data_IF_589646384956
#
_entry.id   IF_589646384956
#
_cell.length_a   1.000
_cell.length_b   1.000
_cell.length_c   1.000
_cell.angle_alpha   90.00
_cell.angle_beta   90.00
_cell.angle_gamma   90.00
#
_symmetry.space_group_name_H-M   'P 1'
#
loop_
_entity.id
_entity.type
_entity.pdbx_description
1 polymer ?
#
# COMPACT_ATOMS: atom_id res chain seq x y z
N UNK A 1 27.78 13.32 35.59
CA UNK A 1 26.93 12.17 34.76
C UNK A 1 25.27 12.60 34.97
N UNK A 2 24.81 13.20 33.90
CA UNK A 2 23.60 14.10 33.99
C UNK A 2 23.11 14.34 32.75
N UNK A 3 23.50 13.24 31.44
CA UNK A 3 23.21 13.86 30.17
C UNK A 3 22.73 12.79 29.61
N UNK A 4 22.65 11.41 30.04
CA UNK A 4 22.00 9.97 29.36
C UNK A 4 20.65 9.83 29.57
N UNK A 5 19.83 11.06 30.05
CA UNK A 5 17.74 10.47 30.57
C UNK A 5 17.39 10.87 29.21
N UNK A 6 18.11 11.53 27.94
CA UNK A 6 16.95 12.37 27.34
C UNK A 6 16.65 11.60 25.94
N UNK A 7 17.28 10.16 25.77
CA UNK A 7 17.24 9.74 24.02
C UNK A 7 16.57 8.73 24.21
N UNK A 8 15.30 8.65 23.11
CA UNK A 8 14.24 8.40 22.75
C UNK A 8 15.17 6.57 22.69
N UNK A 9 14.08 5.62 23.27
CA UNK A 9 14.74 4.50 23.52
C UNK A 9 14.75 3.88 21.72
N UNK A 10 14.11 4.29 20.83
CA UNK A 10 13.99 4.26 18.98
C UNK A 10 15.75 4.03 18.40
N UNK A 11 16.62 5.19 19.60
CA UNK A 11 17.84 5.57 18.68
C UNK A 11 18.68 3.96 19.01
N UNK A 12 18.24 2.37 19.51
CA UNK A 12 18.73 1.43 19.41
C UNK A 12 18.40 0.83 18.04
N UNK A 13 17.37 1.24 17.04
CA UNK A 13 16.99 0.83 15.86
C UNK A 13 17.91 1.51 14.81
N UNK A 14 18.83 2.69 15.08
CA UNK A 14 19.89 3.54 14.42
C UNK A 14 20.61 2.45 12.93
N UNK A 15 21.47 1.00 13.50
CA UNK A 15 21.94 0.24 12.58
C UNK A 15 21.02 -0.51 11.58
N UNK A 16 19.67 -0.34 11.30
CA UNK A 16 18.45 -1.17 11.06
C UNK A 16 18.29 -0.09 10.13
N UNK A 17 18.23 1.03 10.73
CA UNK A 17 17.40 2.26 9.87
C UNK A 17 18.76 2.54 8.97
N UNK A 18 20.03 2.73 8.97
CA UNK A 18 21.19 2.85 8.01
C UNK A 18 21.48 2.05 6.77
N UNK A 19 21.13 0.68 7.11
CA UNK A 19 21.26 0.11 6.04
C UNK A 19 19.69 -0.34 5.74
N UNK A 20 18.61 0.10 5.79
CA UNK A 20 17.36 -0.21 5.23
C UNK A 20 17.18 0.54 3.92
N UNK A 21 16.81 -0.20 2.71
CA UNK A 21 16.48 0.62 1.38
C UNK A 21 15.73 1.35 1.34
N UNK A 22 16.35 2.54 1.00
CA UNK A 22 15.99 3.69 0.80
C UNK A 22 15.88 4.68 -0.76
N UNK A 23 14.78 5.27 -0.97
CA UNK A 23 14.93 5.84 -2.23
C UNK A 23 16.38 7.04 -2.21
N UNK A 24 17.03 7.69 -2.72
CA UNK A 24 18.13 8.30 -2.51
C UNK A 24 17.60 10.10 -2.80
N UNK A 25 17.58 10.83 -2.16
CA UNK A 25 16.69 12.11 -2.26
C UNK A 25 17.58 12.83 -3.58
N UNK A 26 16.96 13.73 -4.17
CA UNK A 26 17.86 14.37 -5.42
C UNK A 26 19.09 15.54 -4.47
N UNK A 27 20.09 15.48 -5.37
CA UNK A 27 20.99 16.18 -4.45
C UNK A 27 20.86 17.70 -5.27
N UNK A 28 20.18 18.28 -6.02
CA UNK A 28 19.72 19.55 -6.39
C UNK A 28 18.31 19.36 -6.84
N UNK A 29 17.79 20.76 -7.57
CA UNK A 29 16.45 21.27 -8.03
C UNK A 29 16.46 19.90 -9.10
N UNK A 30 15.35 19.52 -8.75
CA UNK A 30 14.62 18.15 -9.65
C UNK A 30 13.68 19.29 -11.12
N UNK A 31 13.84 19.32 -12.10
CA UNK A 31 12.90 19.79 -13.22
C UNK A 31 11.92 19.60 -13.55
N UNK A 32 10.65 20.22 -13.62
CA UNK A 32 9.10 20.10 -13.41
C UNK A 32 8.92 19.08 -14.59
N UNK A 33 9.48 18.99 -15.49
CA UNK A 33 9.01 17.19 -16.43
C UNK A 33 9.83 16.63 -16.07
N UNK A 34 10.56 16.08 -15.35
CA UNK A 34 11.41 15.01 -14.59
C UNK A 34 9.94 14.65 -13.73
N UNK A 35 9.87 15.69 -12.73
CA UNK A 35 9.05 15.30 -11.70
C UNK A 35 7.18 14.78 -12.23
N UNK A 36 7.16 15.63 -12.98
CA UNK A 36 5.75 15.03 -13.81
C UNK A 36 6.20 13.17 -14.53
N UNK A 37 7.57 13.41 -15.13
CA UNK A 37 7.79 12.22 -15.31
C UNK A 37 7.52 10.78 -14.80
N UNK A 38 7.90 11.44 -13.75
CA UNK A 38 8.18 10.18 -11.90
C UNK A 38 6.32 9.91 -11.83
N UNK A 39 6.08 10.75 -11.82
CA UNK A 39 4.51 10.65 -11.40
C UNK A 39 3.69 9.83 -12.67
N UNK A 40 3.65 10.26 -13.61
CA UNK A 40 2.86 9.16 -14.88
C UNK A 40 3.15 7.73 -14.61
N UNK A 41 4.79 7.63 -14.37
CA UNK A 41 5.34 6.52 -14.93
C UNK A 41 4.93 5.92 -13.82
N UNK A 42 4.41 6.17 -12.17
CA UNK A 42 4.37 5.52 -11.12
C UNK A 42 2.85 5.20 -11.09
N UNK A 43 2.70 5.92 -11.96
CA UNK A 43 0.58 5.98 -11.81
C UNK A 43 0.39 4.72 -13.14
N UNK A 44 1.26 4.74 -13.73
CA UNK A 44 1.04 3.94 -15.16
C UNK A 44 0.93 1.88 -13.96
N UNK A 45 2.45 2.23 -13.55
CA UNK A 45 2.34 0.92 -12.76
C UNK A 45 1.50 0.61 -11.78
N UNK A 46 1.38 1.59 -10.82
CA UNK A 46 0.04 1.28 -10.29
C UNK A 46 -1.22 0.90 -10.93
N UNK A 47 -1.62 1.47 -12.12
CA UNK A 47 -2.22 0.72 -12.99
C UNK A 47 -2.27 -0.38 -13.52
N UNK A 48 -0.96 -1.05 -13.88
CA UNK A 48 -0.53 -2.29 -14.01
C UNK A 48 -0.89 -3.27 -12.74
N UNK A 49 -0.66 -2.38 -11.62
CA UNK A 49 -0.12 -3.73 -10.56
C UNK A 49 -1.84 -3.82 -10.05
N UNK A 50 -2.80 -2.69 -10.01
CA UNK A 50 -4.48 -3.21 -9.89
C UNK A 50 -5.22 -4.23 -10.43
N UNK A 51 -4.48 -4.29 -11.68
CA UNK A 51 -5.05 -5.33 -12.82
C UNK A 51 -4.31 -6.88 -13.25
N UNK A 52 -2.92 -7.14 -11.63
CA UNK A 52 -2.44 -8.09 -11.81
C UNK A 52 -3.12 -8.78 -10.88
N UNK A 53 -4.09 -9.65 -10.80
CA UNK A 53 -4.43 -10.78 -9.41
C UNK A 53 -3.31 -11.58 -9.10
N UNK A 54 -3.69 -11.98 -7.72
CA UNK A 54 -2.82 -13.01 -6.96
C UNK A 54 -2.79 -14.06 -7.26
N UNK A 55 -1.76 -14.80 -7.82
CA UNK A 55 -1.88 -16.32 -8.32
C UNK A 55 -2.23 -17.06 -6.65
N UNK A 56 -3.31 -18.09 -6.82
CA UNK A 56 -3.97 -19.17 -6.51
C UNK A 56 -4.85 -18.98 -5.26
N UNK A 57 -5.50 -17.79 -5.98
CA UNK A 57 -7.06 -17.34 -4.63
C UNK A 57 -8.03 -17.89 -5.45
N UNK A 58 -8.64 -18.63 -4.32
CA UNK A 58 -10.41 -18.66 -4.70
C UNK A 58 -11.17 -17.76 -5.22
N UNK A 59 -12.08 -18.54 -6.59
CA UNK A 59 -13.23 -17.36 -7.49
C UNK A 59 -13.92 -17.40 -6.07
N UNK A 60 -13.97 -17.59 -4.99
CA UNK A 60 -15.53 -17.30 -4.02
C UNK A 60 -14.45 -16.49 -2.85
N UNK A 61 -13.34 -15.52 -3.15
CA UNK A 61 -13.20 -14.01 -2.92
C UNK A 61 -13.97 -13.22 -2.05
N UNK A 62 -14.96 -13.23 -0.89
CA UNK A 62 -15.71 -12.16 -0.67
C UNK A 62 -15.25 -10.70 -0.45
N UNK A 63 -15.66 -9.93 -1.68
CA UNK A 63 -15.24 -8.80 -1.60
C UNK A 63 -16.12 -7.36 -0.35
N UNK A 64 -15.31 -8.09 0.70
CA UNK A 64 -15.41 -7.30 2.18
C UNK A 64 -15.29 -5.80 2.73
N UNK A 65 -14.60 -5.37 1.09
CA UNK A 65 -14.13 -3.67 1.47
C UNK A 65 -14.77 -3.25 0.33
N UNK A 66 -15.34 -3.36 -0.53
CA UNK A 66 -15.93 -2.77 -1.78
C UNK A 66 -16.18 -1.09 -1.95
N UNK A 67 -16.46 -0.69 -0.97
CA UNK A 67 -16.68 0.46 -0.11
C UNK A 67 -15.94 1.29 -0.03
N UNK A 68 -14.70 0.69 0.63
CA UNK A 68 -13.71 1.14 1.06
C UNK A 68 -12.69 1.51 0.15
N UNK A 69 -12.40 0.42 -1.24
CA UNK A 69 -11.25 0.39 -2.03
C UNK A 69 -10.82 1.69 -2.50
N UNK A 70 -11.67 2.76 -3.40
CA UNK A 70 -11.29 3.96 -3.83
C UNK A 70 -10.32 4.62 -2.49
N UNK A 71 -10.77 4.59 -1.03
CA UNK A 71 -10.20 5.49 0.20
C UNK A 71 -9.07 4.49 0.09
N UNK A 72 -8.90 3.44 0.08
CA UNK A 72 -7.56 2.13 0.30
C UNK A 72 -6.51 2.16 -0.56
N UNK A 73 -6.80 2.57 -1.60
CA UNK A 73 -5.99 2.87 -3.35
C UNK A 73 -5.65 1.39 -3.37
N UNK A 74 -6.90 0.40 -2.93
CA UNK A 74 -6.21 -0.92 -3.03
C UNK A 74 -7.44 -1.73 -4.26
N UNK A 75 -7.19 -3.17 -4.82
CA UNK A 75 -7.60 -3.45 -5.23
C UNK A 75 -7.88 -5.20 -5.26
N UNK A 76 -9.38 -5.36 -5.33
CA UNK A 76 -9.42 -7.01 -4.42
C UNK A 76 -9.27 -7.97 -5.16
N UNK A 77 -8.04 -9.07 -4.40
CA UNK A 77 -7.27 -10.27 -5.13
C UNK A 77 -6.22 -9.13 -6.50
N UNK A 78 -5.93 -8.28 -6.19
CA UNK A 78 -5.16 -7.79 -7.22
C UNK A 78 -3.23 -7.89 -6.35
N UNK A 79 -2.25 -7.39 -6.56
CA UNK A 79 -0.78 -7.23 -6.07
C UNK A 79 -1.17 -5.87 -5.18
N UNK A 80 -2.09 -4.92 -5.43
CA UNK A 80 -2.63 -4.21 -4.58
C UNK A 80 -3.27 -4.15 -3.64
N UNK A 81 -3.59 -5.31 -3.15
CA UNK A 81 -4.88 -6.06 -2.49
C UNK A 81 -5.30 -4.69 -1.14
N UNK A 82 -3.59 -4.56 -0.33
CA UNK A 82 -3.70 -3.92 0.74
C UNK A 82 -3.46 -2.57 0.58
N UNK A 83 -3.03 -2.07 -0.85
CA UNK A 83 -3.19 -0.30 -1.22
C UNK A 83 -2.04 0.10 -0.67
N UNK A 84 -2.63 1.59 0.08
CA UNK A 84 -1.72 2.62 0.89
C UNK A 84 -1.83 1.91 2.42
N UNK A 85 -3.21 0.93 2.38
CA UNK A 85 -3.68 0.63 4.15
C UNK A 85 -1.97 0.63 5.13
N UNK A 86 -1.44 -0.11 4.82
CA UNK A 86 0.08 -0.11 5.66
C UNK A 86 0.54 0.95 5.81
N UNK A 87 0.98 1.78 5.07
CA UNK A 87 1.45 3.21 4.77
C UNK A 87 1.09 4.06 5.71
N UNK A 88 -0.19 4.50 5.73
CA UNK A 88 -1.26 5.54 6.24
C UNK A 88 -1.18 5.01 7.98
N UNK A 89 -1.62 3.71 7.87
CA UNK A 89 -1.60 2.67 9.29
C UNK A 89 -0.59 3.59 10.44
N UNK A 90 0.53 2.57 9.25
CA UNK A 90 1.70 3.18 10.08
C UNK A 90 2.11 4.59 10.59
N UNK A 91 1.76 5.48 9.57
CA UNK A 91 2.08 6.80 9.64
C UNK A 91 1.29 7.34 10.95
N UNK A 92 -0.03 7.23 10.54
CA UNK A 92 -1.12 7.38 11.94
C UNK A 92 -0.77 7.02 13.14
N UNK A 93 -0.14 5.41 13.50
CA UNK A 93 0.00 5.24 14.65
C UNK A 93 1.50 6.00 15.00
N UNK A 94 2.70 6.46 14.39
CA UNK A 94 3.53 6.75 14.75
C UNK A 94 3.80 8.35 15.12
N UNK A 95 2.38 8.99 14.20
CA UNK A 95 2.09 10.43 14.63
C UNK A 95 0.94 10.25 16.28
N UNK A 96 0.20 9.41 16.30
CA UNK A 96 -0.77 9.56 17.37
C UNK A 96 0.60 9.17 18.71
N UNK A 97 1.79 8.14 18.94
CA UNK A 97 2.53 8.08 19.64
C UNK A 97 3.52 9.50 20.29
N UNK A 98 3.79 9.83 18.93
CA UNK A 98 4.73 11.35 19.18
C UNK A 98 3.85 12.41 19.53
N UNK A 99 2.49 12.71 19.14
CA UNK A 99 1.81 13.53 19.51
C UNK A 99 0.90 13.12 21.33
N UNK A 100 1.24 12.04 21.11
CA UNK A 100 0.87 11.85 22.50
C UNK A 100 2.03 11.74 23.80
N UNK A 101 2.98 12.28 23.11
CA UNK A 101 4.17 12.33 24.21
C UNK A 101 4.66 10.99 24.50
N UNK A 102 4.25 9.70 24.42
CA UNK A 102 4.89 8.31 24.35
C UNK A 102 5.68 8.31 24.02
N UNK A 103 6.34 8.42 23.10
CA UNK A 103 7.58 8.87 22.35
C UNK A 103 7.91 10.14 21.80
N UNK A 104 9.02 10.78 23.03
CA UNK A 104 9.48 12.15 22.87
C UNK A 104 11.16 12.09 21.84
N UNK A 105 10.23 12.42 20.38
CA UNK A 105 11.04 12.96 19.41
C UNK A 105 10.67 14.41 19.59
N UNK A 106 11.68 15.32 19.27
CA UNK A 106 11.53 16.79 18.62
C UNK A 106 11.87 16.44 17.33
N UNK A 107 10.95 16.68 16.64
CA UNK A 107 10.18 17.19 15.18
C UNK A 107 11.05 18.19 14.30
N UNK A 108 11.82 19.38 15.47
CA UNK A 108 12.43 20.37 14.75
C UNK A 108 13.96 19.99 14.69
N UNK A 109 14.50 18.66 15.76
CA UNK A 109 15.81 18.54 15.34
C UNK A 109 16.03 17.47 14.02
N UNK A 110 17.10 17.76 13.39
CA UNK A 110 17.38 16.93 12.26
C UNK A 110 17.66 15.51 12.41
N UNK A 111 18.06 14.89 13.45
CA UNK A 111 19.07 13.88 14.09
C UNK A 111 17.26 12.66 14.29
N UNK A 112 15.96 13.62 14.82
CA UNK A 112 15.05 13.19 15.76
C UNK A 112 14.23 12.78 14.07
N UNK A 113 14.06 13.78 13.87
CA UNK A 113 12.95 13.44 12.23
C UNK A 113 14.02 12.64 11.23
N UNK A 114 15.33 12.13 11.25
CA UNK A 114 15.73 11.22 10.71
C UNK A 114 15.50 9.64 11.15
N UNK A 115 15.26 9.94 12.56
CA UNK A 115 15.23 8.20 13.52
C UNK A 115 13.20 8.51 13.45
N UNK A 116 12.41 9.37 13.08
CA UNK A 116 10.78 9.42 13.04
C UNK A 116 10.76 8.65 11.99
N UNK A 117 11.81 8.93 10.95
CA UNK A 117 11.25 8.71 9.02
C UNK A 117 12.15 6.65 8.95
N UNK A 118 13.20 6.47 9.73
CA UNK A 118 13.79 5.55 9.40
C UNK A 118 12.66 4.24 10.48
N UNK A 119 12.18 4.46 11.52
CA UNK A 119 11.27 3.96 12.53
C UNK A 119 9.97 3.87 11.73
N UNK A 120 9.64 4.74 11.00
CA UNK A 120 8.10 4.89 10.12
C UNK A 120 8.22 3.27 9.32
N UNK A 121 9.32 3.99 8.48
CA UNK A 121 10.37 2.51 7.55
C UNK A 121 9.97 1.16 8.06
N UNK A 122 10.45 0.91 8.97
CA UNK A 122 10.11 -0.29 9.70
C UNK A 122 9.12 -0.83 10.35
N UNK A 123 7.72 0.60 10.97
CA UNK A 123 6.46 0.22 11.03
C UNK A 123 5.40 -0.35 9.99
N UNK A 124 6.08 0.27 8.85
CA UNK A 124 5.08 -0.25 7.51
C UNK A 124 5.81 -1.33 7.03
N UNK A 125 6.63 -1.96 7.16
CA UNK A 125 6.72 -3.53 6.70
C UNK A 125 6.30 -4.68 7.93
N UNK A 126 6.33 -3.88 9.40
CA UNK A 126 5.37 -4.64 10.06
C UNK A 126 4.02 -4.83 9.84
N UNK A 127 3.86 -3.43 9.22
CA UNK A 127 1.48 -3.19 9.19
C UNK A 127 1.29 -4.33 8.22
N UNK A 128 2.50 -4.14 7.07
CA UNK A 128 2.04 -5.03 5.96
C UNK A 128 2.15 -6.50 6.71
N UNK A 129 2.84 -6.90 7.24
CA UNK A 129 2.41 -8.48 7.74
C UNK A 129 1.63 -8.15 8.34
N UNK A 130 1.25 -7.25 9.37
CA UNK A 130 -0.52 -7.69 10.66
C UNK A 130 -1.51 -7.63 9.94
N UNK A 131 -1.49 -6.75 8.53
CA UNK A 131 -2.26 -7.07 7.78
C UNK A 131 -2.78 -8.00 6.84
N UNK A 132 -1.56 -8.63 6.02
CA UNK A 132 -1.82 -9.53 5.19
C UNK A 132 -2.07 -10.78 6.13
N UNK A 133 -1.37 -10.84 7.23
CA UNK A 133 -1.78 -12.40 7.31
C UNK A 133 -3.32 -12.19 8.29
N UNK A 134 -3.82 -11.78 8.47
CA UNK A 134 -5.28 -12.09 8.81
C UNK A 134 -5.97 -12.19 8.05
N UNK A 135 -5.89 -11.18 6.47
CA UNK A 135 -6.52 -11.48 6.05
C UNK A 135 -6.48 -12.75 5.03
N UNK A 136 -5.25 -13.24 4.66
CA UNK A 136 -5.02 -14.38 4.22
C UNK A 136 -5.67 -15.68 5.25
N UNK A 137 -5.59 -15.73 6.15
CA UNK A 137 -6.31 -16.93 7.08
C UNK A 137 -7.94 -16.25 7.37
N UNK A 138 -8.01 -15.31 7.07
CA UNK A 138 -10.01 -14.50 7.10
C UNK A 138 -10.35 -15.68 6.07
N UNK A 139 -9.95 -14.27 4.72
CA UNK A 139 -10.97 -14.38 3.69
C UNK A 139 -10.02 -14.47 2.32
N UNK A 140 -8.58 -14.82 1.91
CA UNK A 140 -8.17 -14.75 0.76
C UNK A 140 -7.39 -16.06 0.81
N UNK A 141 -8.46 -16.58 0.73
CA UNK A 141 -8.18 -18.34 0.84
C UNK A 141 -7.81 -18.64 -0.33
N UNK A 142 -6.47 -19.62 -0.18
CA UNK A 142 -6.44 -20.29 -1.45
C UNK A 142 -6.74 -21.31 -1.98
N UNK A 143 -7.32 -21.26 -3.61
CA UNK A 143 -7.73 -22.76 -3.93
C UNK A 143 -7.40 -23.43 -3.78
N UNK A 144 -8.14 -24.78 -4.10
CA UNK A 144 -8.11 -26.39 -3.59
C UNK A 144 -7.31 -26.68 -4.86
N UNK A 145 -7.45 -26.50 -6.47
CA UNK A 145 -6.35 -26.65 -6.96
C UNK A 145 -4.34 -26.03 -6.78
N UNK A 146 -4.60 -24.78 -6.07
CA UNK A 146 -3.16 -24.28 -5.78
C UNK A 146 -2.83 -25.01 -4.42
N UNK A 147 -3.37 -25.53 -3.66
CA UNK A 147 -3.14 -26.58 -2.43
C UNK A 147 -2.34 -27.41 -2.54
N UNK A 148 -3.17 -28.42 -3.79
CA UNK A 148 -2.83 -29.47 -4.41
C UNK A 148 -1.50 -29.13 -4.82
N UNK A 149 -0.94 -28.40 -5.29
CA UNK A 149 -0.01 -28.00 -6.44
C UNK A 149 1.29 -27.99 -5.50
N UNK A 150 0.69 -26.66 -4.47
CA UNK A 150 1.83 -26.49 -3.62
C UNK A 150 2.23 -27.41 -2.53
N UNK A 151 1.16 -28.42 -2.31
CA UNK A 151 1.53 -29.61 -1.46
C UNK A 151 1.23 -29.39 0.03
N UNK A 152 0.58 -28.27 0.06
CA UNK A 152 -0.40 -28.07 1.67
C UNK A 152 -1.11 -26.75 1.53
N UNK A 153 -2.14 -26.55 2.46
CA UNK A 153 -2.76 -25.58 2.78
C UNK A 153 -1.47 -23.99 3.59
N UNK A 154 -0.59 -24.70 4.17
CA UNK A 154 -0.27 -23.43 5.44
C UNK A 154 1.20 -23.15 4.21
N UNK A 155 1.31 -23.58 3.79
CA UNK A 155 2.49 -23.68 1.95
C UNK A 155 1.60 -22.50 1.68
N UNK A 156 0.60 -22.84 0.46
CA UNK A 156 -0.29 -21.85 -0.21
C UNK A 156 -0.44 -20.80 -0.13
N UNK A 157 -0.84 -20.87 1.64
CA UNK A 157 -1.23 -19.55 2.17
C UNK A 157 -0.48 -18.59 2.30
N UNK A 158 1.11 -19.14 3.07
CA UNK A 158 2.22 -18.37 2.80
C UNK A 158 2.59 -17.65 1.87
N UNK A 159 2.85 -18.87 0.89
CA UNK A 159 2.95 -18.13 -0.67
C UNK A 159 2.10 -16.83 -1.38
N UNK A 160 1.19 -16.76 -0.73
CA UNK A 160 0.04 -15.78 -1.10
C UNK A 160 0.36 -14.25 0.13
N UNK A 161 0.59 -14.75 1.16
CA UNK A 161 1.28 -13.58 2.08
C UNK A 161 2.46 -13.15 0.90
N UNK A 162 3.65 -13.69 0.66
CA UNK A 162 4.51 -13.71 0.30
C UNK A 162 4.30 -12.65 -0.91
N UNK A 163 3.29 -12.45 -1.80
CA UNK A 163 2.86 -11.83 -2.68
C UNK A 163 2.23 -10.82 -2.53
N UNK A 164 1.57 -10.35 -0.82
CA UNK A 164 1.11 -9.57 -1.20
C UNK A 164 2.10 -8.25 -0.44
N UNK A 165 2.98 -9.27 0.48
CA UNK A 165 3.84 -8.39 0.51
C UNK A 165 4.83 -7.68 -0.15
N UNK A 166 5.33 -8.67 -1.08
CA UNK A 166 5.80 -8.01 -2.60
C UNK A 166 5.27 -7.20 -2.80
N UNK A 167 4.15 -6.59 -3.63
CA UNK A 167 2.60 -5.82 -3.79
C UNK A 167 3.10 -4.43 -3.21
N UNK A 168 2.51 -4.65 -1.57
CA UNK A 168 2.44 -3.52 -0.73
C UNK A 168 4.11 -2.99 -0.63
N UNK A 169 5.43 -3.81 -1.04
CA UNK A 169 6.79 -3.47 -0.87
C UNK A 169 6.62 -2.68 -2.27
N UNK A 170 5.93 -2.66 -3.71
CA UNK A 170 6.17 -2.12 -4.23
C UNK A 170 5.61 -0.70 -4.27
N UNK A 171 4.36 -0.57 -4.19
CA UNK A 171 3.43 0.42 -3.29
C UNK A 171 4.09 1.44 -2.59
N UNK A 172 5.00 0.71 -1.41
CA UNK A 172 5.70 1.66 -0.51
C UNK A 172 7.29 2.15 -1.04
N UNK A 173 7.45 1.75 -1.98
CA UNK A 173 8.72 2.05 -2.79
C UNK A 173 8.10 2.91 -3.49
N UNK A 174 6.98 3.09 -4.63
CA UNK A 174 6.28 4.07 -5.12
C UNK A 174 6.29 5.39 -4.42
N UNK A 175 5.71 5.29 -3.22
CA UNK A 175 5.57 6.22 -2.36
C UNK A 175 6.69 7.04 -1.71
N UNK A 176 7.42 6.17 -1.91
CA UNK A 176 8.71 6.72 -1.44
C UNK A 176 9.63 7.62 -2.58
N UNK A 177 9.43 6.73 -3.73
CA UNK A 177 9.57 7.39 -5.23
C UNK A 177 9.25 9.17 -5.10
N UNK A 178 7.52 9.08 -5.35
CA UNK A 178 6.68 10.26 -6.04
C UNK A 178 7.18 11.30 -4.71
N UNK A 179 7.48 10.98 -3.52
CA UNK A 179 7.52 11.85 -2.29
C UNK A 179 8.69 12.76 -2.47
N UNK A 180 10.28 12.20 -3.26
CA UNK A 180 10.90 12.80 -3.74
C UNK A 180 11.43 13.13 -4.47
N UNK A 181 10.90 12.68 -5.81
CA UNK A 181 11.29 13.15 -6.54
C UNK A 181 9.76 13.31 -7.82
N UNK A 182 8.70 13.00 -6.99
CA UNK A 182 7.99 13.45 -8.07
C UNK A 182 6.69 14.84 -7.36
N UNK A 183 5.53 14.78 -7.79
CA UNK A 183 4.69 16.11 -7.34
C UNK A 183 3.55 15.37 -6.06
N UNK A 184 3.81 16.10 -5.04
CA UNK A 184 3.06 15.73 -3.75
C UNK A 184 3.49 14.65 -3.61
N UNK A 185 2.56 14.05 -2.66
CA UNK A 185 2.79 12.59 -1.78
C UNK A 185 1.95 11.47 -2.78
N UNK A 186 2.89 10.22 -2.32
CA UNK A 186 2.38 9.01 -3.75
C UNK A 186 0.75 8.21 -2.78
N UNK A 187 0.82 8.30 -1.60
CA UNK A 187 -0.33 8.32 -1.02
C UNK A 187 -1.48 9.08 -1.73
N UNK A 188 -1.56 10.23 -1.89
CA UNK A 188 -2.56 10.96 -1.96
C UNK A 188 -2.56 10.96 -3.54
N UNK A 189 -1.68 10.68 -4.40
CA UNK A 189 -1.80 10.22 -5.90
C UNK A 189 -2.73 9.50 -6.07
N UNK A 190 -2.68 8.25 -5.34
CA UNK A 190 -3.11 6.86 -5.34
C UNK A 190 -4.60 6.61 -5.20
N UNK A 191 -4.66 7.69 -4.19
CA UNK A 191 -6.30 7.80 -3.72
C UNK A 191 -7.24 8.45 -4.91
N UNK A 192 -6.24 9.63 -5.20
CA UNK A 192 -7.09 10.39 -6.66
C UNK A 192 -6.79 9.58 -7.54
N UNK A 193 -6.01 8.76 -7.83
CA UNK A 193 -6.09 7.69 -9.09
C UNK A 193 -7.38 6.98 -8.88
N UNK A 194 -7.32 6.08 -7.65
CA UNK A 194 -8.25 5.21 -7.49
C UNK A 194 -9.98 5.57 -7.24
N UNK A 195 -10.22 7.08 -6.82
CA UNK A 195 -11.70 7.39 -6.65
C UNK A 195 -11.42 8.10 -8.52
N UNK A 196 -10.81 8.61 -9.46
CA UNK A 196 -10.75 8.86 -10.55
C UNK A 196 -11.36 8.01 -11.65
N UNK A 197 -10.42 6.89 -11.50
CA UNK A 197 -11.11 5.16 -11.64
C UNK A 197 -12.32 5.11 -11.24
N UNK A 198 -12.93 4.72 -9.87
CA UNK A 198 -13.81 4.33 -9.80
C UNK A 198 -15.13 5.53 -10.08
N UNK A 199 -14.72 6.82 -10.39
CA UNK A 199 -16.08 7.79 -11.01
C UNK A 199 -15.92 7.48 -12.49
N UNK A 200 -15.11 7.17 -13.22
CA UNK A 200 -14.86 7.28 -14.58
C UNK A 200 -15.55 5.51 -15.00
N UNK A 201 -15.54 4.59 -14.42
CA UNK A 201 -15.73 2.90 -14.45
C UNK A 201 -17.52 3.46 -14.26
N UNK A 202 -17.69 4.19 -13.37
CA UNK A 202 -18.80 4.07 -12.67
C UNK A 202 -19.87 4.93 -13.71
N UNK A 203 -19.18 6.04 -14.55
CA UNK A 203 -20.17 7.10 -15.66
C UNK A 203 -20.47 6.27 -16.45
N UNK A 204 -18.44 5.75 -16.85
CA UNK A 204 -18.17 5.22 -18.39
C UNK A 204 -18.92 3.87 -18.64
N UNK A 205 -19.72 2.78 -17.89
CA UNK A 205 -20.05 1.70 -17.64
C UNK A 205 -20.82 1.25 -18.78
N UNK A 206 -20.48 0.54 -19.89
CA UNK A 206 -21.37 -0.02 -21.03
C UNK A 206 -21.56 -1.71 -20.60
N UNK A 207 -21.27 -2.13 -19.74
CA UNK A 207 -21.95 -3.23 -18.99
C UNK A 207 -23.59 -3.34 -18.56
N UNK A 208 -24.11 -4.21 -19.10
CA UNK A 208 -25.72 -4.27 -18.48
C UNK A 208 -25.70 -4.57 -17.20
N UNK A 209 -26.53 -3.79 -16.82
CA UNK A 209 -27.17 -3.95 -15.02
C UNK A 209 -26.92 -5.18 -14.57
N UNK A 210 -27.42 -6.72 -15.41
CA UNK A 210 -27.49 -7.38 -15.17
C UNK A 210 -26.83 -8.43 -16.34
N UNK A 211 -25.35 -8.84 -15.27
CA UNK A 211 -24.29 -9.43 -16.34
C UNK A 211 -25.18 -10.53 -17.35
N UNK A 212 -26.00 -11.59 -16.50
CA UNK A 212 -26.51 -12.48 -17.05
C UNK A 212 -27.66 -12.49 -18.24
N UNK A 213 -28.05 -10.84 -18.65
CA UNK A 213 -29.13 -11.07 -19.63
C UNK A 213 -28.68 -10.20 -20.76
N UNK A 214 -28.86 -9.89 -21.95
CA UNK A 214 -28.20 -9.06 -23.18
C UNK A 214 -28.45 -7.86 -23.01
N UNK A 215 -27.68 -6.92 -23.18
CA UNK A 215 -28.07 -5.44 -23.51
C UNK A 215 -29.53 -5.03 -23.86
N UNK A 216 -30.68 -4.19 -23.10
CA UNK A 216 -32.14 -4.33 -24.10
C UNK A 216 -32.56 -3.18 -23.17
N UNK A 217 -33.68 -2.33 -23.49
CA UNK A 217 -34.45 -1.20 -23.08
C UNK A 217 -35.06 -1.72 -21.61
N UNK A 218 -34.84 -2.97 -20.75
CA UNK A 218 -34.99 -3.64 -19.77
C UNK A 218 -34.01 -3.79 -19.14
N UNK A 219 -32.75 -3.82 -19.48
CA UNK A 219 -30.96 -4.16 -18.92
C UNK A 219 -30.54 -2.88 -19.63
N UNK A 220 -30.35 -1.79 -19.27
CA UNK A 220 -29.99 -0.61 -20.12
C UNK A 220 -28.65 -0.86 -19.32
N UNK A 221 -27.88 -0.64 -19.83
CA UNK A 221 -25.76 -0.01 -19.44
C UNK A 221 -26.02 0.56 -18.18
N UNK A 222 -25.17 0.18 -17.51
CA UNK A 222 -25.17 0.72 -15.44
C UNK A 222 -24.63 2.04 -15.42
N UNK A 223 -23.93 2.86 -16.63
CA UNK A 223 -23.38 3.61 -16.14
C UNK A 223 -24.39 4.83 -16.95
#
# INVERSE_FOLDING_TARGET
MAEERGKSKLFVLKPIIERWPAVARPEGYVPFKTKLFWTILCLIIYYILTQITIYGLSPTTVDMFAGFRAVMAGASGSLVHLGIGPIVTASIILQLFVGAKIINLDLTKSEDKMIYQGFQKILIIIMIFVEAIPQVFGYLSPSDRFIAMVGGEFTARTLIVLQLFMGALIVYLMDELISKWGIGSGVSLFIAAGVSEAIVTGLLNWLPVNPNLPLSMRNPPAG
#
